data_IF_177316665563
#
_entry.id   IF_177316665563
#
_cell.length_a   1.000
_cell.length_b   1.000
_cell.length_c   1.000
_cell.angle_alpha   90.00
_cell.angle_beta   90.00
_cell.angle_gamma   90.00
#
_symmetry.space_group_name_H-M   'P 1'
#
loop_
_entity.id
_entity.type
_entity.pdbx_description
1 polymer ?
#
# COMPACT_ATOMS: atom_id res chain seq x y z
N UNK A 1 14.84 -19.28 -12.49
CA UNK A 1 14.91 -18.51 -11.39
C UNK A 1 13.49 -17.98 -11.07
N UNK A 2 12.82 -18.30 -10.17
CA UNK A 2 11.14 -17.84 -9.96
C UNK A 2 10.78 -16.73 -9.64
N UNK A 3 10.13 -16.07 -10.35
CA UNK A 3 9.43 -14.73 -10.65
C UNK A 3 8.06 -14.75 -9.18
N UNK A 4 8.49 -13.72 -8.44
CA UNK A 4 7.46 -13.22 -7.58
C UNK A 4 6.97 -11.92 -7.79
N UNK A 5 5.60 -11.80 -8.20
CA UNK A 5 5.19 -10.29 -8.32
C UNK A 5 4.30 -9.71 -7.29
N UNK A 6 5.38 -7.94 -7.12
CA UNK A 6 4.80 -7.96 -5.72
C UNK A 6 4.20 -6.34 -6.59
N UNK A 7 3.42 -5.78 -5.07
CA UNK A 7 3.12 -4.03 -5.99
C UNK A 7 1.62 -4.47 -6.47
N UNK A 8 0.51 -3.37 -6.12
CA UNK A 8 -0.71 -3.55 -7.25
C UNK A 8 -1.33 -4.81 -6.81
N UNK A 9 -1.47 -5.78 -6.28
CA UNK A 9 -2.62 -6.86 -5.09
C UNK A 9 -3.19 -6.65 -4.66
N UNK A 10 -4.29 -6.68 -4.26
CA UNK A 10 -5.30 -6.41 -3.67
C UNK A 10 -6.03 -7.45 -3.59
N UNK A 11 -6.35 -8.17 -4.95
CA UNK A 11 -7.54 -9.02 -5.13
C UNK A 11 -7.72 -10.42 -5.68
N UNK A 12 -8.55 -10.97 -6.02
CA UNK A 12 -8.12 -12.16 -7.09
C UNK A 12 -8.10 -11.49 -8.23
N UNK A 13 -8.35 -10.79 -8.69
CA UNK A 13 -8.20 -10.55 -10.18
C UNK A 13 -6.55 -10.43 -9.94
N UNK A 14 -5.79 -9.23 -9.45
CA UNK A 14 -4.51 -8.93 -9.41
C UNK A 14 -4.00 -10.08 -8.66
N UNK A 15 -4.32 -11.42 -8.46
CA UNK A 15 -3.59 -12.40 -8.12
C UNK A 15 -3.47 -12.55 -9.36
N UNK A 16 -4.81 -13.31 -9.95
CA UNK A 16 -4.72 -14.40 -11.43
C UNK A 16 -4.17 -13.98 -12.11
N UNK A 17 -4.29 -12.26 -12.16
CA UNK A 17 -3.15 -11.65 -13.63
C UNK A 17 -1.70 -11.83 -13.27
N UNK A 18 -1.55 -12.12 -12.32
CA UNK A 18 0.08 -11.87 -12.08
C UNK A 18 0.72 -13.47 -12.35
N UNK A 19 -0.36 -14.54 -11.96
CA UNK A 19 0.22 -15.93 -12.68
C UNK A 19 0.06 -16.09 -14.01
N UNK A 20 -1.05 -15.45 -14.56
CA UNK A 20 -1.51 -15.23 -16.06
C UNK A 20 -0.20 -14.64 -16.99
N UNK A 21 0.66 -13.78 -16.17
CA UNK A 21 1.93 -13.14 -16.86
C UNK A 21 2.99 -13.91 -16.11
N UNK A 22 2.96 -15.12 -15.64
CA UNK A 22 3.75 -15.90 -15.37
C UNK A 22 4.55 -16.07 -14.33
N UNK A 23 3.90 -15.23 -13.20
CA UNK A 23 4.46 -15.33 -11.79
C UNK A 23 4.52 -16.54 -11.42
N UNK A 24 5.36 -16.83 -10.69
CA UNK A 24 5.35 -18.04 -9.81
C UNK A 24 4.75 -18.19 -8.45
N UNK A 25 4.83 -16.72 -7.77
CA UNK A 25 4.25 -16.25 -6.36
C UNK A 25 3.66 -15.02 -6.70
N UNK A 26 3.05 -14.30 -5.18
CA UNK A 26 2.61 -12.65 -5.19
C UNK A 26 3.32 -12.48 -3.49
N UNK A 27 3.91 -11.11 -3.71
CA UNK A 27 4.36 -10.59 -2.17
C UNK A 27 3.08 -9.49 -2.17
N UNK A 28 2.21 -9.62 -1.22
CA UNK A 28 1.05 -8.47 -0.88
C UNK A 28 1.86 -7.84 0.08
N UNK A 29 1.29 -6.71 0.45
CA UNK A 29 2.01 -5.59 1.62
C UNK A 29 0.77 -5.01 2.00
N UNK A 30 0.31 -4.35 1.12
CA UNK A 30 -0.55 -2.95 2.07
C UNK A 30 -1.89 -3.55 1.94
N UNK A 31 -2.38 -4.67 1.21
CA UNK A 31 -3.71 -5.35 1.65
C UNK A 31 -3.72 -6.14 3.04
N UNK A 32 -2.58 -6.79 3.31
CA UNK A 32 -2.39 -7.21 4.94
C UNK A 32 -2.06 -6.64 5.61
N UNK A 33 -2.47 -4.94 5.67
CA UNK A 33 -2.41 -3.99 6.22
C UNK A 33 -3.28 -4.08 7.06
N UNK A 34 -4.45 -4.16 6.38
CA UNK A 34 -6.13 -4.18 6.26
C UNK A 34 -6.52 -5.62 6.64
N UNK A 35 -6.22 -6.50 7.94
CA UNK A 35 -6.59 -7.56 8.31
C UNK A 35 -6.29 -7.07 9.65
N UNK A 36 -7.42 -8.05 10.67
CA UNK A 36 -7.26 -8.26 12.27
C UNK A 36 -6.27 -8.11 12.82
N UNK A 37 -5.31 -9.23 12.91
CA UNK A 37 -4.12 -9.04 12.96
C UNK A 37 -2.49 -8.33 12.55
N UNK A 38 -3.53 -7.29 11.93
CA UNK A 38 -2.54 -6.22 11.38
C UNK A 38 -2.03 -5.31 13.23
N UNK A 39 -0.50 -4.68 12.93
CA UNK A 39 -0.08 -3.96 13.95
C UNK A 39 -0.14 -2.36 13.85
N UNK A 40 -0.91 -2.35 12.76
CA UNK A 40 -1.51 -0.80 11.72
C UNK A 40 -2.27 -0.18 12.69
N UNK A 41 -1.46 0.61 13.75
CA UNK A 41 -2.36 1.80 14.65
C UNK A 41 -3.66 2.11 13.94
N UNK A 42 -4.61 2.73 14.76
CA UNK A 42 -5.82 3.29 14.41
C UNK A 42 -5.65 4.60 13.42
N UNK A 43 -4.86 4.97 13.75
CA UNK A 43 -5.12 6.26 12.50
C UNK A 43 -4.49 5.51 11.30
N UNK A 44 -3.88 4.86 11.26
CA UNK A 44 -3.15 4.23 10.29
C UNK A 44 -3.93 3.23 9.46
N UNK A 45 -4.92 2.92 9.82
CA UNK A 45 -6.21 2.04 9.51
C UNK A 45 -7.17 2.87 8.60
N UNK A 46 -7.64 4.14 9.91
CA UNK A 46 -8.75 4.86 9.13
C UNK A 46 -7.91 5.62 7.90
N UNK A 47 -6.25 5.90 7.47
CA UNK A 47 -6.28 6.56 6.45
C UNK A 47 -6.14 5.44 5.13
N UNK A 48 -5.70 4.18 5.84
CA UNK A 48 -5.75 3.66 4.96
C UNK A 48 -7.33 2.87 3.87
N UNK A 49 -8.36 2.96 4.79
CA UNK A 49 -10.00 2.83 4.68
C UNK A 49 -10.29 4.22 3.84
N UNK A 50 -9.92 5.08 3.99
CA UNK A 50 -10.29 6.36 3.81
C UNK A 50 -9.61 6.78 2.40
N UNK A 51 -8.44 6.35 1.90
CA UNK A 51 -7.81 7.01 0.75
C UNK A 51 -8.02 6.58 -0.61
N UNK A 52 -7.69 6.92 -1.23
CA UNK A 52 -8.04 6.90 -2.67
C UNK A 52 -5.86 6.48 -3.55
N UNK A 53 -6.55 5.97 -4.63
CA UNK A 53 -5.22 5.24 -5.32
C UNK A 53 -4.45 6.79 -5.94
N UNK A 54 -4.92 8.14 -6.04
CA UNK A 54 -4.11 9.30 -5.99
C UNK A 54 -4.01 9.80 -4.65
N UNK A 55 -3.97 9.15 -3.70
CA UNK A 55 -3.08 9.98 -2.01
C UNK A 55 -2.36 9.27 -1.70
N UNK A 56 -1.25 9.14 -2.75
CA UNK A 56 -0.20 8.08 -2.31
C UNK A 56 1.12 9.45 -2.61
N UNK A 57 2.30 9.38 -2.26
CA UNK A 57 3.44 10.16 -2.51
C UNK A 57 4.48 9.03 -2.54
N UNK A 58 5.29 9.50 -3.40
CA UNK A 58 6.75 8.64 -2.61
C UNK A 58 7.87 9.71 -2.58
N UNK A 59 8.99 9.19 -1.59
CA UNK A 59 9.45 10.57 -0.35
C UNK A 59 10.71 9.80 0.27
N UNK A 60 11.29 10.41 0.65
CA UNK A 60 12.95 9.94 0.61
C UNK A 60 12.30 10.38 2.42
N UNK A 61 11.64 11.38 2.66
CA UNK A 61 11.38 12.01 3.97
C UNK A 61 11.24 10.79 5.21
N UNK A 62 10.38 9.89 5.10
CA UNK A 62 10.12 8.95 6.09
C UNK A 62 11.23 8.15 6.31
N UNK A 63 11.70 7.35 5.44
CA UNK A 63 13.25 5.99 6.11
C UNK A 63 14.57 6.80 5.44
N UNK A 64 14.65 7.78 4.35
CA UNK A 64 15.88 8.25 3.83
C UNK A 64 15.75 7.31 2.22
N UNK A 65 15.61 6.55 2.56
CA UNK A 65 15.15 5.35 0.96
C UNK A 65 13.17 5.95 0.50
N UNK A 66 13.46 5.75 -1.17
CA UNK A 66 12.54 5.94 -1.50
C UNK A 66 11.28 5.10 -1.18
N UNK A 67 10.23 5.35 -0.75
CA UNK A 67 9.08 4.76 -0.38
C UNK A 67 7.72 5.38 -0.72
N UNK A 68 6.69 4.53 -1.02
CA UNK A 68 5.63 5.46 -1.44
C UNK A 68 4.44 4.78 -0.49
N UNK A 69 3.67 5.90 0.18
CA UNK A 69 3.29 6.25 1.74
C UNK A 69 2.15 7.17 1.55
N UNK A 70 1.03 7.48 2.25
CA UNK A 70 -0.10 8.17 2.33
C UNK A 70 0.47 9.53 2.25
N UNK A 71 -0.39 10.44 1.07
CA UNK A 71 0.31 11.35 0.71
C UNK A 71 -0.42 12.73 2.37
N UNK A 72 0.52 13.31 3.13
CA UNK A 72 0.14 14.26 4.05
C UNK A 72 0.76 15.67 3.67
N UNK A 73 -0.32 16.61 4.36
CA UNK A 73 0.17 18.06 4.45
C UNK A 73 2.03 18.53 4.24
N UNK A 74 2.22 17.43 5.36
CA UNK A 74 4.12 17.53 5.74
C UNK A 74 4.90 16.82 4.72
N UNK A 75 4.24 15.87 4.13
CA UNK A 75 5.33 14.92 2.96
C UNK A 75 4.93 16.00 1.77
N UNK A 76 3.96 16.22 1.32
CA UNK A 76 3.50 17.44 0.02
C UNK A 76 4.66 18.30 0.16
N UNK A 77 4.73 19.16 0.87
CA UNK A 77 5.64 20.31 1.68
C UNK A 77 6.68 19.94 1.36
N UNK A 78 7.51 18.78 2.22
CA UNK A 78 8.54 18.67 1.88
C UNK A 78 8.99 17.97 0.19
N UNK A 79 8.05 17.34 -0.37
CA UNK A 79 8.43 17.24 -1.60
C UNK A 79 8.55 17.94 -2.62
N UNK A 80 6.78 19.53 -2.77
CA UNK A 80 7.14 20.10 -3.11
C UNK A 80 8.80 21.34 -3.33
N UNK A 81 8.80 21.66 -1.37
CA UNK A 81 9.91 22.61 -1.67
C UNK A 81 11.74 21.27 -1.97
N UNK A 82 11.76 20.49 -2.20
CA UNK A 82 12.48 19.46 -2.86
C UNK A 82 12.47 19.68 -4.24
N UNK A 83 11.68 19.54 -4.89
CA UNK A 83 11.43 19.78 -6.53
C UNK A 83 11.53 20.98 -6.69
N UNK A 84 11.41 21.96 -6.12
CA UNK A 84 11.85 23.77 -6.43
C UNK A 84 13.17 23.79 -6.55
N UNK A 85 14.26 22.69 -5.51
CA UNK A 85 15.07 23.23 -5.21
C UNK A 85 16.20 23.71 -4.11
N UNK A 86 15.34 23.54 -2.55
CA UNK A 86 15.21 23.80 -1.65
C UNK A 86 16.83 23.22 -1.15
N UNK A 87 17.76 23.97 -0.13
CA UNK A 87 19.12 23.19 0.29
C UNK A 87 18.69 21.98 0.81
N UNK A 88 19.79 21.22 1.83
CA UNK A 88 19.54 20.50 2.36
C UNK A 88 19.39 20.62 3.50
N UNK A 89 19.66 21.61 4.03
CA UNK A 89 19.07 22.16 5.58
C UNK A 89 17.38 23.06 5.66
N UNK A 90 17.15 23.19 4.61
CA UNK A 90 15.57 23.34 4.34
C UNK A 90 14.98 22.04 4.77
N UNK A 91 15.59 21.35 3.55
CA UNK A 91 14.69 19.83 3.52
C UNK A 91 15.05 19.19 4.74
N UNK A 92 16.26 19.08 5.59
CA UNK A 92 16.20 18.53 7.02
C UNK A 92 15.12 19.42 7.98
N UNK A 93 15.00 20.28 8.08
CA UNK A 93 14.07 20.98 8.96
C UNK A 93 12.41 20.69 9.08
N UNK A 94 12.17 20.43 6.88
CA UNK A 94 11.09 19.67 6.76
C UNK A 94 10.60 18.20 7.58
N UNK A 95 11.94 17.26 7.54
CA UNK A 95 12.00 15.87 7.29
C UNK A 95 11.28 15.90 8.70
N UNK A 96 11.93 17.02 9.79
CA UNK A 96 11.40 17.24 11.15
C UNK A 96 10.18 17.04 11.72
N UNK A 97 9.20 17.68 10.76
CA UNK A 97 7.88 17.65 10.75
C UNK A 97 7.39 16.33 10.29
N UNK A 98 7.76 15.83 9.09
CA UNK A 98 7.34 14.39 8.93
C UNK A 98 7.36 12.94 10.11
N UNK A 99 9.05 13.20 10.85
CA UNK A 99 9.23 12.27 11.25
C UNK A 99 8.53 12.52 13.04
N UNK A 100 7.86 13.99 13.24
CA UNK A 100 7.43 13.91 14.32
C UNK A 100 6.69 13.38 14.91
N UNK A 101 5.32 12.63 13.82
CA UNK A 101 4.37 12.14 14.43
C UNK A 101 4.55 10.89 14.91
N UNK A 102 5.59 9.95 14.67
CA UNK A 102 6.18 9.05 14.63
C UNK A 102 6.31 8.76 16.49
N UNK A 103 6.35 8.96 17.16
CA UNK A 103 7.13 8.87 18.43
C UNK A 103 5.88 9.47 19.60
N UNK A 104 4.85 9.77 19.35
CA UNK A 104 3.62 10.93 20.33
C UNK A 104 2.62 9.53 21.02
N UNK A 105 2.52 8.46 21.51
CA UNK A 105 1.61 7.54 22.49
C UNK A 105 0.45 7.67 21.98
N UNK A 106 -0.47 8.35 22.75
CA UNK A 106 -2.11 7.84 22.07
C UNK A 106 -2.21 8.42 20.99
N UNK A 107 -1.77 9.76 20.07
CA UNK A 107 -1.45 10.69 19.22
C UNK A 107 -0.80 9.96 18.02
N UNK A 108 -0.29 8.58 18.20
CA UNK A 108 0.60 7.96 17.01
C UNK A 108 0.25 8.18 15.46
N UNK A 109 0.54 9.20 15.09
CA UNK A 109 0.23 9.68 13.52
C UNK A 109 1.25 8.25 12.66
N UNK A 110 2.18 7.65 12.97
CA UNK A 110 2.84 6.80 12.52
C UNK A 110 2.26 6.38 10.79
N UNK A 111 2.86 7.66 10.37
CA UNK A 111 2.96 7.33 8.29
C UNK A 111 3.98 5.55 8.08
N UNK A 112 2.89 4.93 7.46
CA UNK A 112 2.97 3.16 7.06
C UNK A 112 3.25 3.52 5.50
N UNK A 113 4.09 2.92 5.22
CA UNK A 113 4.31 2.86 3.58
C UNK A 113 3.22 2.16 2.66
N UNK A 114 2.44 2.75 1.87
CA UNK A 114 0.91 2.05 1.64
C UNK A 114 0.90 2.15 -0.11
N UNK A 115 1.09 1.24 -0.99
CA UNK A 115 0.62 1.27 -2.06
C UNK A 115 -0.61 2.18 -2.47
N UNK A 116 -0.59 2.21 -4.07
CA UNK A 116 -1.65 2.72 -4.70
C UNK A 116 -2.88 1.89 -4.51
N UNK A 117 -2.79 0.28 -4.32
CA UNK A 117 -3.55 -0.36 -4.16
C UNK A 117 -4.77 -0.04 -2.90
N UNK A 118 -4.08 0.72 -1.83
CA UNK A 118 -5.04 0.95 -0.84
C UNK A 118 -6.47 1.27 -0.92
N UNK A 119 -6.41 2.42 -1.96
CA UNK A 119 -7.61 3.05 -2.80
C UNK A 119 -9.06 1.85 -3.26
N UNK A 120 -8.31 0.54 -2.99
CA UNK A 120 -9.48 -0.38 -3.42
C UNK A 120 -9.77 -1.20 -2.37
N UNK A 121 -9.46 -0.62 -0.86
CA UNK A 121 -9.48 -1.68 -0.07
C UNK A 121 -10.55 -0.75 0.63
N UNK A 122 -11.65 -1.40 0.82
CA UNK A 122 -12.88 -0.86 1.80
C UNK A 122 -13.23 -1.86 3.19
N UNK A 123 -12.19 -2.65 3.17
CA UNK A 123 -12.74 -3.52 4.47
C UNK A 123 -11.62 -4.32 5.38
N UNK A 124 -12.06 -4.47 6.77
CA UNK A 124 -10.91 -5.14 7.35
C UNK A 124 -11.39 -6.85 7.77
N UNK A 125 -10.71 -7.70 7.56
CA UNK A 125 -11.15 -9.07 8.01
C UNK A 125 -9.89 -9.80 8.13
N UNK A 126 -9.56 -10.78 9.17
CA UNK A 126 -8.94 -12.10 9.09
C UNK A 126 -8.12 -12.46 8.18
N UNK A 127 -6.99 -12.29 8.58
CA UNK A 127 -6.02 -12.66 7.04
C UNK A 127 -6.16 -14.04 6.37
N UNK A 128 -6.70 -15.18 7.01
CA UNK A 128 -7.19 -16.53 6.76
C UNK A 128 -7.89 -16.34 5.63
N UNK A 129 -9.16 -15.89 6.26
CA UNK A 129 -10.21 -15.34 5.55
C UNK A 129 -10.52 -14.83 3.91
N UNK A 130 -9.24 -14.08 4.09
CA UNK A 130 -8.53 -12.72 2.69
C UNK A 130 -8.02 -13.95 2.31
N UNK A 131 -7.18 -14.35 2.40
CA UNK A 131 -6.02 -15.05 1.81
C UNK A 131 -7.08 -16.74 1.26
N UNK A 132 -7.88 -17.29 1.53
CA UNK A 132 -8.82 -18.29 1.39
C UNK A 132 -9.72 -17.51 0.32
N UNK A 133 -10.60 -16.84 0.57
CA UNK A 133 -11.72 -16.18 -0.46
C UNK A 133 -10.93 -15.19 -1.55
N UNK A 134 -9.45 -15.14 -1.59
CA UNK A 134 -9.08 -14.40 -2.38
C UNK A 134 -8.82 -15.58 -4.18
N UNK A 135 -7.72 -16.94 -3.16
CA UNK A 135 -8.00 -18.26 -3.96
C UNK A 135 -8.98 -18.56 -4.58
N UNK A 136 -10.13 -19.12 -3.67
CA UNK A 136 -11.30 -19.40 -4.03
C UNK A 136 -12.16 -18.72 -5.20
N UNK A 137 -11.78 -16.90 -5.14
CA UNK A 137 -12.14 -16.42 -6.27
C UNK A 137 -11.70 -16.34 -7.50
N UNK A 138 -9.89 -16.04 -7.30
CA UNK A 138 -8.91 -16.70 -8.06
C UNK A 138 -9.47 -17.96 -9.14
N UNK A 139 -9.67 -18.82 -8.62
CA UNK A 139 -10.05 -20.16 -9.35
C UNK A 139 -11.18 -19.79 -9.90
N UNK A 140 -12.29 -19.39 -9.25
CA UNK A 140 -13.89 -19.27 -10.19
C UNK A 140 -13.37 -18.44 -11.16
N UNK A 141 -12.63 -16.74 -11.24
CA UNK A 141 -12.16 -16.39 -12.41
C UNK A 141 -11.63 -16.89 -13.53
N UNK A 142 -10.70 -17.85 -13.26
CA UNK A 142 -10.03 -18.40 -13.98
C UNK A 142 -11.41 -19.61 -15.00
N UNK A 143 -12.07 -20.20 -14.58
CA UNK A 143 -13.24 -20.98 -14.83
C UNK A 143 -13.86 -20.05 -15.66
N UNK A 144 -14.31 -18.62 -15.64
CA UNK A 144 -15.13 -18.06 -15.98
C UNK A 144 -14.48 -17.62 -17.85
N UNK A 145 -13.06 -17.40 -17.73
CA UNK A 145 -12.43 -16.98 -18.34
C UNK A 145 -11.71 -17.82 -19.80
N UNK A 146 -11.86 -19.37 -19.34
CA UNK A 146 -11.50 -20.80 -20.04
C UNK A 146 -13.52 -20.69 -20.39
N UNK A 147 -14.27 -20.99 -19.63
CA UNK A 147 -15.69 -21.16 -20.68
C UNK A 147 -15.51 -19.84 -21.54
N UNK A 148 -15.29 -18.61 -21.60
CA UNK A 148 -15.45 -17.13 -22.28
C UNK A 148 -14.64 -17.59 -24.03
N UNK A 149 -13.49 -18.50 -23.80
CA UNK A 149 -12.38 -18.15 -24.78
C UNK A 149 -12.88 -19.92 -25.54
N UNK A 150 -13.83 -20.55 -25.09
CA UNK A 150 -14.03 -21.71 -25.81
C UNK A 150 -15.92 -21.48 -25.91
N UNK A 151 -16.39 -20.39 -26.09
CA UNK A 151 -17.95 -20.16 -26.83
C UNK A 151 -17.61 -19.81 -28.50
#
# INVERSE_FOLDING_TARGET
>A
VPVIATGGIGDARGFLAAFALGAQGVQIGTRFMATTESDLNEWGMSQLLAMHETDTIVSRAMTGSTVRCVMTPELKAYEDARLSGATKEELSELRKAVVRGRNTGKDDKRQSAMGQIGGMIDDIRPVGEFIEGMIAEAARLAGDVNATANA
#
